data_IF_414493248717
#
_entry.id   IF_414493248717
#
_cell.length_a   1.000
_cell.length_b   1.000
_cell.length_c   1.000
_cell.angle_alpha   90.00
_cell.angle_beta   90.00
_cell.angle_gamma   90.00
#
_symmetry.space_group_name_H-M   'P 1'
#
loop_
_entity.id
_entity.type
_entity.pdbx_description
1 polymer ?
#
# COMPACT_ATOMS: atom_id res chain seq x y z
N UNK A 1 -57.29 0.46 4.65
CA UNK A 1 -57.24 -0.11 5.67
C UNK A 1 -55.77 -1.12 5.26
N UNK A 2 -55.85 -2.04 4.45
CA UNK A 2 -55.18 -2.83 4.08
C UNK A 2 -53.67 -2.34 3.13
N UNK A 3 -54.15 -1.13 2.29
CA UNK A 3 -52.93 -0.53 1.39
C UNK A 3 -52.09 0.63 2.79
N UNK A 4 -53.00 1.37 3.25
CA UNK A 4 -52.23 2.07 4.88
C UNK A 4 -51.43 1.11 5.78
N UNK A 5 -51.64 -0.22 5.79
CA UNK A 5 -50.50 -1.46 6.59
C UNK A 5 -49.34 -1.77 5.83
N UNK A 6 -50.04 -2.05 4.36
CA UNK A 6 -48.66 -2.19 3.41
C UNK A 6 -47.84 -1.31 3.39
N UNK A 7 -48.33 0.00 2.99
CA UNK A 7 -47.28 1.29 2.69
C UNK A 7 -46.50 1.31 4.61
N UNK A 8 -47.11 1.06 5.46
CA UNK A 8 -46.38 1.10 6.86
C UNK A 8 -44.99 -0.05 6.92
N UNK A 9 -45.70 -1.30 6.37
CA UNK A 9 -44.47 -2.09 6.43
C UNK A 9 -43.20 -2.25 5.39
N UNK A 10 -43.54 -1.64 4.42
CA UNK A 10 -42.58 -1.07 3.42
C UNK A 10 -41.95 0.41 4.01
N UNK A 11 -42.12 0.61 4.26
CA UNK A 11 -41.81 2.06 5.06
C UNK A 11 -40.41 1.56 6.23
N UNK A 12 -41.26 0.52 6.47
CA UNK A 12 -40.77 -0.20 8.19
C UNK A 12 -39.40 -0.99 7.65
N UNK A 13 -39.37 -1.36 6.61
CA UNK A 13 -38.35 -2.64 6.07
C UNK A 13 -36.92 -1.48 5.36
N UNK A 14 -37.90 -0.23 4.62
CA UNK A 14 -36.31 0.86 4.58
C UNK A 14 -35.30 1.13 5.78
N UNK A 15 -36.22 1.20 6.82
CA UNK A 15 -35.43 1.80 8.04
C UNK A 15 -34.56 1.15 8.51
N UNK A 16 -34.80 -0.30 8.14
CA UNK A 16 -33.82 -1.22 8.66
C UNK A 16 -32.29 -1.86 8.12
N UNK A 17 -32.17 -0.78 7.28
CA UNK A 17 -30.76 -0.65 6.29
C UNK A 17 -29.97 0.67 6.99
N UNK A 18 -30.14 1.07 8.27
CA UNK A 18 -29.06 1.95 8.62
C UNK A 18 -28.38 1.43 9.86
N UNK A 19 -27.78 -0.03 9.91
CA UNK A 19 -26.88 -0.04 10.31
C UNK A 19 -25.50 0.04 10.05
N UNK A 20 -24.52 0.96 11.03
CA UNK A 20 -23.32 1.10 10.62
C UNK A 20 -22.48 -0.40 10.57
N UNK A 21 -21.86 0.66 9.26
CA UNK A 21 -21.56 -0.95 8.41
C UNK A 21 -19.73 -1.31 8.98
N UNK A 22 -19.87 -2.16 9.71
CA UNK A 22 -18.53 -2.59 10.42
C UNK A 22 -17.57 -2.84 9.44
N UNK A 23 -16.11 -2.20 10.07
CA UNK A 23 -14.80 -2.92 9.68
C UNK A 23 -14.81 -4.16 8.39
N UNK A 24 -15.53 -5.27 9.14
CA UNK A 24 -15.45 -6.36 8.65
C UNK A 24 -16.21 -6.71 8.03
N UNK A 25 -17.49 -6.28 7.66
CA UNK A 25 -18.43 -5.89 6.32
C UNK A 25 -17.59 -5.01 5.14
N UNK A 26 -16.81 -4.33 5.70
CA UNK A 26 -16.09 -3.32 4.09
C UNK A 26 -14.86 -4.29 3.71
N UNK A 27 -14.30 -5.85 4.58
CA UNK A 27 -13.37 -5.78 4.46
C UNK A 27 -14.00 -6.94 3.37
N UNK A 28 -15.27 -7.96 3.86
CA UNK A 28 -15.97 -9.01 2.76
C UNK A 28 -16.07 -8.18 1.60
N UNK A 29 -17.06 -7.15 1.61
CA UNK A 29 -17.32 -6.38 0.12
C UNK A 29 -16.05 -6.10 -0.44
N UNK A 30 -14.72 -5.96 0.11
CA UNK A 30 -13.48 -5.24 -1.38
C UNK A 30 -13.59 -6.76 -1.26
N UNK A 31 -12.95 -7.92 -0.47
CA UNK A 31 -12.99 -8.82 -1.02
C UNK A 31 -13.20 -9.86 -1.98
N UNK A 32 -14.71 -9.73 -2.23
CA UNK A 32 -15.76 -10.18 -3.51
C UNK A 32 -15.85 -8.86 -4.25
N UNK A 33 -15.87 -7.73 -4.46
CA UNK A 33 -16.20 -6.84 -5.65
C UNK A 33 -14.70 -6.94 -5.93
N UNK A 34 -13.38 -6.42 -5.46
CA UNK A 34 -12.62 -5.78 -5.99
C UNK A 34 -11.31 -6.46 -7.82
N UNK A 35 -12.06 -5.50 -8.24
CA UNK A 35 -11.69 -6.08 -9.96
C UNK A 35 -10.27 -6.54 -9.83
N UNK A 36 -9.23 -5.99 -9.15
CA UNK A 36 -7.81 -6.49 -9.37
C UNK A 36 -7.96 -8.02 -8.50
N UNK A 37 -8.44 -7.80 -7.57
CA UNK A 37 -8.87 -9.48 -6.90
C UNK A 37 -8.77 -10.58 -8.19
N UNK A 38 -10.07 -10.58 -8.30
CA UNK A 38 -10.43 -10.76 -9.28
C UNK A 38 -9.96 -11.68 -10.46
N UNK A 39 -8.97 -10.59 -11.05
CA UNK A 39 -8.18 -10.51 -12.14
C UNK A 39 -7.12 -11.38 -11.88
N UNK A 40 -6.55 -11.41 -10.37
CA UNK A 40 -5.57 -12.53 -10.28
C UNK A 40 -6.07 -13.82 -9.55
N UNK A 41 -7.08 -13.96 -9.56
CA UNK A 41 -7.94 -15.38 -9.65
C UNK A 41 -8.01 -15.68 -10.79
N UNK A 42 -8.65 -15.24 -11.57
CA UNK A 42 -8.64 -15.24 -13.06
C UNK A 42 -7.17 -16.01 -13.64
N UNK A 43 -6.02 -15.46 -13.47
CA UNK A 43 -5.08 -15.79 -13.58
C UNK A 43 -4.32 -17.17 -13.00
N UNK A 44 -4.70 -17.09 -11.93
CA UNK A 44 -4.83 -18.43 -10.88
C UNK A 44 -5.51 -19.88 -11.61
N UNK A 45 -6.81 -19.12 -12.17
CA UNK A 45 -7.50 -20.40 -13.04
C UNK A 45 -6.67 -20.36 -14.45
N UNK A 46 -6.53 -19.42 -14.93
CA UNK A 46 -5.62 -19.73 -16.47
C UNK A 46 -4.25 -20.37 -16.25
N UNK A 47 -3.65 -21.03 -15.28
CA UNK A 47 -2.69 -21.12 -14.42
C UNK A 47 -2.67 -22.93 -14.67
N UNK A 48 -3.77 -23.13 -13.99
CA UNK A 48 -4.57 -24.08 -14.22
C UNK A 48 -4.95 -24.88 -15.24
N UNK A 49 -5.09 -24.37 -16.10
CA UNK A 49 -6.02 -25.08 -17.34
C UNK A 49 -4.45 -25.57 -18.15
N UNK A 50 -3.27 -24.53 -18.18
CA UNK A 50 -1.86 -25.31 -18.29
C UNK A 50 -1.28 -26.41 -17.87
N UNK A 51 -1.94 -26.95 -16.63
CA UNK A 51 -1.27 -28.38 -16.46
C UNK A 51 -1.84 -29.51 -17.56
N UNK A 52 -3.12 -29.01 -17.56
CA UNK A 52 -3.67 -30.45 -18.35
C UNK A 52 -2.67 -30.44 -20.09
N UNK A 53 -3.00 -29.51 -20.68
CA UNK A 53 -1.70 -29.05 -21.71
C UNK A 53 -0.60 -29.22 -21.84
N UNK A 54 0.15 -29.35 -21.01
CA UNK A 54 1.77 -29.36 -20.56
C UNK A 54 1.88 -30.94 -20.51
N UNK A 55 0.56 -31.57 -19.96
CA UNK A 55 0.88 -33.06 -19.70
C UNK A 55 0.42 -34.18 -20.83
N UNK A 56 -0.16 -33.30 -21.73
CA UNK A 56 -0.38 -34.00 -23.16
C UNK A 56 0.66 -34.26 -23.98
N UNK A 57 0.35 -35.29 -25.00
CA UNK A 57 0.65 -35.50 -26.16
C UNK A 57 0.66 -34.39 -26.93
N UNK A 58 1.99 -34.34 -27.99
CA UNK A 58 2.00 -33.32 -28.81
C UNK A 58 0.59 -33.73 -30.15
N UNK A 59 -0.06 -32.87 -30.87
CA UNK A 59 -0.74 -33.02 -31.78
C UNK A 59 -0.24 -33.87 -32.90
N UNK A 60 -0.67 -34.98 -33.63
CA UNK A 60 -0.53 -35.87 -34.34
C UNK A 60 -0.26 -35.04 -35.68
N UNK A 61 0.53 -35.41 -36.16
CA UNK A 61 1.12 -34.69 -37.20
C UNK A 61 0.65 -35.51 -38.93
N UNK A 62 -0.58 -34.76 -39.43
CA UNK A 62 -0.66 -35.05 -40.56
C UNK A 62 0.33 -34.60 -41.70
N UNK A 63 0.77 -35.10 -42.95
CA UNK A 63 0.87 -34.67 -44.23
C UNK A 63 0.47 -35.41 -45.41
N UNK A 64 0.22 -34.47 -46.26
CA UNK A 64 -0.31 -35.17 -47.59
C UNK A 64 0.26 -34.79 -48.61
N UNK A 65 0.99 -35.57 -49.90
CA UNK A 65 1.72 -35.72 -50.69
C UNK A 65 0.94 -35.37 -51.85
N UNK A 66 1.03 -34.86 -52.79
CA UNK A 66 0.32 -35.02 -54.40
C UNK A 66 1.72 -34.75 -55.05
N UNK A 67 1.74 -36.05 -55.98
CA UNK A 67 3.12 -35.69 -57.56
C UNK A 67 2.55 -34.96 -58.75
N UNK A 68 2.73 -34.32 -58.97
CA UNK A 68 2.56 -33.29 -60.07
C UNK A 68 2.67 -34.20 -61.36
N UNK A 69 3.78 -34.96 -61.01
CA UNK A 69 3.84 -36.07 -62.17
C UNK A 69 4.04 -37.12 -61.66
N UNK A 70 3.65 -38.17 -61.97
CA UNK A 70 3.41 -39.46 -61.45
C UNK A 70 4.65 -40.27 -61.25
N UNK A 71 4.97 -40.64 -59.79
CA UNK A 71 6.86 -41.23 -59.85
C UNK A 71 6.51 -42.15 -60.41
N UNK A 72 7.05 -43.13 -61.72
CA UNK A 72 7.60 -44.57 -61.64
C UNK A 72 8.15 -45.42 -60.46
N UNK A 73 7.04 -46.25 -60.60
CA UNK A 73 8.05 -47.52 -59.27
C UNK A 73 7.67 -48.72 -59.89
N UNK A 74 8.16 -49.76 -59.21
CA UNK A 74 7.89 -50.61 -59.78
C UNK A 74 6.29 -51.92 -59.19
N UNK A 75 5.65 -51.37 -58.55
CA UNK A 75 4.64 -51.06 -58.41
C UNK A 75 3.40 -49.96 -58.47
N UNK A 76 3.38 -49.69 -59.75
CA UNK A 76 2.79 -48.41 -60.29
C UNK A 76 3.16 -47.29 -60.33
N UNK A 77 2.53 -46.16 -60.94
CA UNK A 77 3.12 -45.07 -60.71
C UNK A 77 2.11 -44.31 -59.62
N UNK A 78 3.01 -43.87 -58.70
CA UNK A 78 2.80 -43.47 -57.57
C UNK A 78 2.17 -41.87 -57.73
N UNK A 79 0.71 -41.52 -57.18
CA UNK A 79 -0.27 -40.05 -57.80
C UNK A 79 0.43 -38.96 -56.28
N UNK A 80 0.24 -40.35 -55.23
CA UNK A 80 0.40 -39.20 -53.67
C UNK A 80 0.70 -40.18 -52.65
N UNK A 81 0.81 -39.70 -51.41
CA UNK A 81 0.67 -40.26 -50.23
C UNK A 81 -0.09 -39.30 -49.32
N UNK A 82 -0.82 -40.28 -48.34
CA UNK A 82 -0.89 -39.65 -46.68
C UNK A 82 -0.20 -40.64 -45.56
N UNK A 83 0.15 -39.60 -44.50
CA UNK A 83 1.09 -40.31 -43.75
C UNK A 83 0.62 -39.33 -42.28
N UNK A 84 0.05 -40.22 -41.10
CA UNK A 84 -0.22 -39.75 -39.88
C UNK A 84 1.04 -39.81 -39.11
N UNK A 85 1.46 -39.41 -38.50
CA UNK A 85 2.53 -39.44 -37.07
C UNK A 85 2.34 -39.02 -36.21
N UNK A 86 2.28 -39.51 -34.68
CA UNK A 86 2.07 -39.32 -33.47
C UNK A 86 3.34 -39.07 -32.93
N UNK A 87 4.21 -38.67 -32.36
CA UNK A 87 5.41 -38.40 -31.40
C UNK A 87 5.16 -38.88 -29.92
N UNK A 88 5.63 -39.60 -29.23
CA UNK A 88 5.82 -39.64 -27.96
C UNK A 88 6.78 -39.30 -27.15
N UNK A 89 7.28 -38.24 -26.06
CA UNK A 89 8.30 -37.79 -25.51
C UNK A 89 8.79 -39.08 -24.95
N UNK A 90 9.98 -38.72 -24.36
CA UNK A 90 10.53 -39.80 -23.58
C UNK A 90 9.94 -39.68 -21.94
N UNK A 91 9.82 -41.24 -21.71
CA UNK A 91 8.77 -41.53 -20.32
C UNK A 91 9.32 -40.29 -19.23
N UNK A 92 8.04 -39.75 -18.95
CA UNK A 92 7.77 -38.82 -17.50
C UNK A 92 8.26 -37.67 -18.18
N UNK A 93 8.86 -37.05 -19.06
CA UNK A 93 8.77 -35.64 -19.98
C UNK A 93 7.31 -35.08 -19.30
N UNK A 94 6.38 -35.30 -20.18
CA UNK A 94 4.77 -35.13 -19.84
C UNK A 94 4.56 -34.73 -18.24
N UNK A 95 4.86 -35.45 -17.31
CA UNK A 95 4.99 -36.37 -16.07
C UNK A 95 5.74 -34.71 -15.04
N UNK A 96 6.33 -34.68 -15.80
CA UNK A 96 7.13 -33.19 -15.68
C UNK A 96 7.05 -31.94 -15.77
N UNK A 97 6.85 -31.84 -17.03
CA UNK A 97 5.92 -30.60 -17.52
C UNK A 97 4.53 -30.34 -16.79
N UNK A 98 3.72 -31.59 -16.73
CA UNK A 98 2.64 -30.88 -15.71
C UNK A 98 3.13 -30.97 -14.56
N UNK A 99 3.97 -31.28 -13.94
CA UNK A 99 4.21 -30.83 -12.25
C UNK A 99 5.04 -29.32 -12.12
N UNK A 100 5.50 -29.09 -12.84
CA UNK A 100 6.10 -27.67 -13.40
C UNK A 100 4.82 -26.72 -13.22
N UNK A 101 3.63 -26.73 -14.41
CA UNK A 101 2.65 -26.52 -14.48
C UNK A 101 1.89 -26.05 -13.08
N UNK A 102 1.69 -27.39 -12.47
CA UNK A 102 1.02 -27.55 -11.63
C UNK A 102 1.69 -26.72 -10.11
N UNK A 103 2.64 -26.41 -10.13
CA UNK A 103 3.24 -25.22 -9.16
C UNK A 103 3.35 -24.15 -9.60
N UNK A 104 3.69 -23.62 -11.07
CA UNK A 104 3.22 -22.40 -11.33
C UNK A 104 1.92 -22.01 -11.15
N UNK A 105 1.22 -22.94 -10.95
CA UNK A 105 -0.43 -22.54 -11.04
C UNK A 105 -0.72 -22.40 -9.11
N UNK A 106 0.20 -23.35 -8.37
CA UNK A 106 0.12 -23.05 -6.69
C UNK A 106 1.04 -21.85 -6.47
N UNK A 107 2.27 -21.29 -7.19
CA UNK A 107 2.47 -19.96 -7.16
C UNK A 107 1.73 -18.72 -7.70
N UNK A 108 0.82 -18.79 -8.31
CA UNK A 108 -0.24 -18.07 -8.92
C UNK A 108 -1.22 -17.98 -7.96
N UNK A 109 -1.91 -18.88 -7.16
CA UNK A 109 -2.96 -19.07 -6.02
C UNK A 109 -1.96 -18.01 -4.47
N UNK A 110 -0.75 -18.49 -4.49
CA UNK A 110 -0.12 -17.83 -3.68
C UNK A 110 0.10 -16.25 -3.41
N UNK A 111 0.30 -16.09 -5.00
CA UNK A 111 0.10 -14.31 -5.31
C UNK A 111 -1.50 -13.57 -5.60
N UNK A 112 -2.68 -15.29 -5.25
CA UNK A 112 -3.82 -14.41 -4.85
C UNK A 112 -3.99 -13.94 -3.43
N UNK A 113 -3.67 -15.07 -3.16
CA UNK A 113 -3.97 -14.68 -1.51
C UNK A 113 -2.79 -13.56 -1.11
N UNK A 114 -1.61 -13.25 -1.44
CA UNK A 114 -1.04 -12.21 -1.02
C UNK A 114 -1.86 -11.05 -1.85
N UNK A 115 -2.21 -10.90 -2.95
CA UNK A 115 -3.22 -9.86 -3.24
C UNK A 115 -4.59 -9.34 -2.42
N UNK A 116 -4.72 -10.37 -1.86
CA UNK A 116 -5.98 -10.29 -0.92
C UNK A 116 -5.96 -9.77 0.84
N UNK A 117 -4.00 -10.47 1.17
CA UNK A 117 -3.92 -9.63 2.70
C UNK A 117 -3.82 -8.44 2.39
N UNK A 118 -2.88 -7.76 0.93
CA UNK A 118 -2.09 -6.26 1.04
C UNK A 118 -3.62 -5.81 0.36
N UNK A 119 -5.10 -6.25 -0.10
CA UNK A 119 -5.90 -5.56 -0.32
C UNK A 119 -6.66 -4.90 1.26
N UNK A 120 -6.73 -6.46 2.22
CA UNK A 120 -7.40 -5.95 3.23
C UNK A 120 -6.14 -5.22 4.57
N UNK A 121 -5.15 -5.60 4.27
CA UNK A 121 -4.40 -4.20 4.58
C UNK A 121 -4.63 -2.99 4.59
N UNK A 122 -4.42 -2.59 3.13
CA UNK A 122 -5.06 -1.14 2.72
C UNK A 122 -6.83 -0.66 2.87
N UNK A 123 -7.45 -1.90 2.83
CA UNK A 123 -8.70 -1.13 3.12
C UNK A 123 -8.82 -0.58 4.68
N UNK A 124 -7.68 -1.20 5.62
CA UNK A 124 -7.74 -1.05 7.26
C UNK A 124 -6.98 0.06 6.90
N UNK A 125 -6.36 0.73 6.40
CA UNK A 125 -5.37 1.66 6.48
C UNK A 125 -5.77 2.65 6.27
N UNK A 126 -6.62 2.61 4.70
CA UNK A 126 -7.09 3.85 4.55
C UNK A 126 -8.76 4.60 5.82
N UNK A 127 -9.23 3.15 6.03
CA UNK A 127 -10.15 3.18 7.13
C UNK A 127 -9.87 4.02 8.40
N UNK A 128 -8.65 3.84 8.71
CA UNK A 128 -7.90 4.43 9.86
C UNK A 128 -8.11 6.06 9.84
N UNK A 129 -7.07 6.02 8.39
CA UNK A 129 -7.44 7.45 7.87
C UNK A 129 -8.74 7.96 7.99
N UNK A 130 -9.28 7.55 7.62
CA UNK A 130 -11.02 8.30 7.90
C UNK A 130 -11.30 8.19 8.96
N UNK A 131 -10.94 7.33 10.04
CA UNK A 131 -11.44 7.61 11.42
C UNK A 131 -10.50 8.75 12.05
N UNK A 132 -9.27 8.62 11.50
CA UNK A 132 -8.40 10.02 12.15
C UNK A 132 -9.02 11.13 11.80
N UNK A 133 -8.95 11.36 10.81
CA UNK A 133 -9.91 12.63 10.40
C UNK A 133 -11.32 13.42 10.82
N UNK A 134 -11.93 12.22 10.87
CA UNK A 134 -13.55 12.53 11.99
C UNK A 134 -12.95 12.56 13.19
N UNK A 135 -11.81 11.98 13.79
CA UNK A 135 -11.93 12.52 15.38
C UNK A 135 -11.39 14.10 15.78
N UNK A 136 -10.48 13.53 14.26
CA UNK A 136 -10.06 15.09 14.23
C UNK A 136 -10.72 16.48 14.02
N UNK A 137 -11.89 16.42 13.51
CA UNK A 137 -12.79 17.28 13.42
C UNK A 137 -13.74 17.48 14.54
N UNK A 138 -13.68 16.53 15.15
CA UNK A 138 -14.75 16.65 16.11
C UNK A 138 -13.63 17.07 17.44
N UNK A 139 -12.67 17.02 17.64
CA UNK A 139 -11.17 17.45 18.56
C UNK A 139 -11.34 18.94 18.53
N UNK A 140 -11.32 19.17 17.03
CA UNK A 140 -11.14 20.98 16.56
C UNK A 140 -12.31 21.28 17.02
N UNK A 141 -13.69 20.92 16.68
CA UNK A 141 -14.96 21.57 16.79
C UNK A 141 -15.16 21.93 18.42
N UNK A 142 -15.16 21.28 19.00
CA UNK A 142 -14.69 21.03 20.68
C UNK A 142 -14.02 22.15 21.02
N UNK A 143 -13.12 22.30 20.45
CA UNK A 143 -12.24 23.33 20.77
C UNK A 143 -12.35 24.46 20.73
N UNK A 144 -12.73 25.06 19.04
CA UNK A 144 -13.53 26.16 18.79
C UNK A 144 -14.49 26.59 19.69
N UNK A 145 -15.39 25.71 20.19
CA UNK A 145 -16.38 25.77 21.13
C UNK A 145 -16.18 27.06 22.29
N UNK A 146 -15.04 25.86 23.12
CA UNK A 146 -14.15 26.44 23.71
C UNK A 146 -13.48 27.79 23.67
N UNK A 147 -12.99 27.83 23.09
CA UNK A 147 -11.87 29.50 22.14
C UNK A 147 -13.46 30.44 21.93
N UNK A 148 -14.64 30.08 21.69
CA UNK A 148 -15.83 30.76 21.59
C UNK A 148 -16.38 31.42 22.81
N UNK A 149 -16.34 30.13 23.88
CA UNK A 149 -16.66 30.48 24.93
C UNK A 149 -15.75 31.46 25.62
N UNK A 150 -14.70 31.50 25.62
CA UNK A 150 -13.26 32.35 26.34
C UNK A 150 -13.45 33.35 25.71
N UNK A 151 -14.36 33.83 24.40
CA UNK A 151 -13.90 34.70 23.62
C UNK A 151 -15.10 35.61 23.94
N UNK A 152 -16.23 35.22 24.65
CA UNK A 152 -17.04 35.53 25.53
C UNK A 152 -16.68 36.20 26.87
N UNK A 153 -16.35 35.03 27.23
CA UNK A 153 -15.60 35.58 28.89
C UNK A 153 -15.04 37.07 28.70
N UNK A 154 -13.93 37.17 27.91
CA UNK A 154 -13.19 38.11 27.49
C UNK A 154 -13.86 39.07 26.89
N UNK A 155 -14.86 39.08 26.56
CA UNK A 155 -15.37 40.50 26.43
C UNK A 155 -16.40 41.10 27.48
N UNK A 156 -17.04 40.24 28.04
CA UNK A 156 -17.65 40.46 29.50
C UNK A 156 -16.82 41.15 30.22
N UNK A 157 -15.67 40.71 30.37
CA UNK A 157 -14.09 41.38 31.21
C UNK A 157 -13.69 42.67 30.80
N UNK A 158 -13.84 42.65 29.39
CA UNK A 158 -13.15 44.19 28.86
C UNK A 158 -14.81 45.39 29.14
N UNK A 159 -16.19 44.63 28.82
CA UNK A 159 -17.26 45.63 28.76
C UNK A 159 -17.06 46.23 30.31
N UNK A 160 -16.99 44.87 31.49
CA UNK A 160 -17.35 45.38 33.54
C UNK A 160 -15.81 46.17 33.70
N UNK A 161 -14.89 46.59 32.99
CA UNK A 161 -13.95 47.30 33.15
C UNK A 161 -14.30 48.48 33.66
N UNK A 162 -14.44 49.36 34.52
CA UNK A 162 -14.43 50.66 35.01
C UNK A 162 -13.37 51.84 33.70
N UNK A 163 -14.49 52.57 33.22
CA UNK A 163 -13.66 53.16 31.96
C UNK A 163 -12.26 54.37 33.24
N UNK A 164 -11.70 53.90 32.36
CA UNK A 164 -10.61 55.22 33.30
C UNK A 164 -10.88 56.03 33.09
N UNK A 165 -11.33 57.17 34.44
CA UNK A 165 -11.77 58.39 34.20
C UNK A 165 -10.43 59.26 33.94
N UNK A 166 -9.95 59.72 32.67
CA UNK A 166 -9.04 60.58 32.15
C UNK A 166 -9.48 61.86 33.03
N UNK A 167 -8.87 61.74 34.40
CA UNK A 167 -9.07 63.25 35.08
C UNK A 167 -7.56 63.39 35.01
N UNK A 168 -7.12 64.46 33.75
CA UNK A 168 -6.13 65.36 33.63
C UNK A 168 -6.25 66.25 35.07
N UNK A 169 -4.72 66.12 35.57
CA UNK A 169 -4.66 66.77 36.13
C UNK A 169 -3.16 67.42 35.59
N UNK A 170 -3.43 68.63 34.93
CA UNK A 170 -2.60 69.53 34.29
C UNK A 170 -2.28 70.11 35.72
N UNK A 171 -0.70 69.95 36.29
CA UNK A 171 -0.08 70.48 37.01
C UNK A 171 0.90 71.42 36.33
N UNK A 172 0.96 72.48 36.01
CA UNK A 172 1.81 73.47 35.66
C UNK A 172 2.82 73.69 37.04
N UNK A 173 4.38 73.36 36.26
CA UNK A 173 5.37 73.66 37.38
C UNK A 173 6.24 74.11 36.48
N UNK A 174 6.56 75.82 36.24
CA UNK A 174 7.55 76.63 35.45
C UNK A 174 8.76 76.47 36.19
N UNK A 175 10.05 76.64 35.71
CA UNK A 175 11.30 77.59 35.81
C UNK A 175 12.22 76.55 35.66
N UNK A 176 12.93 77.21 34.74
CA UNK A 176 14.41 77.59 34.98
C UNK A 176 15.49 76.85 34.95
N UNK A 177 16.33 76.79 34.56
CA UNK A 177 17.57 77.39 34.03
C UNK A 177 18.68 76.95 33.52
N UNK A 178 19.40 77.66 32.37
CA UNK A 178 20.51 77.53 32.01
C UNK A 178 21.96 76.59 32.32
N UNK A 179 22.67 76.51 31.00
CA UNK A 179 23.85 77.05 30.59
C UNK A 179 24.97 75.80 30.51
N UNK A 180 25.46 75.37 29.59
CA UNK A 180 26.53 75.70 28.65
C UNK A 180 27.65 73.89 28.62
N UNK A 181 27.68 74.22 27.62
CA UNK A 181 28.97 74.41 26.27
C UNK A 181 29.85 72.66 26.69
N UNK A 182 29.82 72.77 25.06
CA UNK A 182 30.75 72.52 24.31
C UNK A 182 31.83 71.56 24.68
N UNK A 183 32.27 71.06 23.08
CA UNK A 183 33.42 70.44 22.62
C UNK A 183 33.58 68.77 22.38
N UNK A 184 33.27 68.65 21.12
CA UNK A 184 34.42 68.71 20.17
C UNK A 184 35.19 67.27 20.16
N UNK A 185 35.45 66.73 18.56
CA UNK A 185 36.42 65.54 18.20
C UNK A 185 36.14 64.44 17.72
N UNK A 186 36.05 63.85 16.80
CA UNK A 186 36.77 64.22 15.88
C UNK A 186 37.81 62.72 15.49
N UNK A 187 37.66 62.36 14.03
CA UNK A 187 38.70 61.22 13.87
C UNK A 187 37.83 60.44 12.97
N UNK A 188 37.03 60.02 11.78
CA UNK A 188 38.23 60.10 10.48
C UNK A 188 38.92 58.66 10.38
N UNK A 189 38.59 57.99 9.36
CA UNK A 189 39.34 57.05 8.42
C UNK A 189 39.16 55.76 8.13
N UNK A 190 38.44 55.19 7.50
CA UNK A 190 39.01 54.59 5.91
C UNK A 190 39.74 53.56 5.88
N UNK A 191 39.69 52.76 5.20
CA UNK A 191 40.90 51.91 4.24
C UNK A 191 40.31 50.23 4.48
N UNK A 192 39.51 49.80 3.10
CA UNK A 192 40.21 49.54 1.90
C UNK A 192 41.09 48.00 1.90
N UNK A 193 40.14 47.14 1.55
CA UNK A 193 41.38 46.43 -0.15
C UNK A 193 41.58 44.90 0.38
N UNK A 194 40.89 43.98 -0.22
CA UNK A 194 42.31 43.01 -0.89
C UNK A 194 41.46 41.45 -0.64
N UNK A 195 40.75 41.53 -1.74
CA UNK A 195 41.38 40.68 -3.07
C UNK A 195 42.15 39.11 -2.85
N UNK A 196 41.48 38.47 -3.62
CA UNK A 196 42.37 36.84 -3.12
C UNK A 196 41.63 35.77 -2.63
N UNK A 197 40.93 34.75 -3.05
CA UNK A 197 40.88 33.92 -4.54
C UNK A 197 41.43 32.20 -4.22
N UNK A 198 40.19 31.35 -4.70
CA UNK A 198 40.04 29.93 -5.25
C UNK A 198 39.77 29.16 -4.50
N UNK A 199 38.77 28.44 -5.04
CA UNK A 199 38.04 27.08 -5.57
C UNK A 199 38.67 25.87 -4.18
N UNK A 200 37.54 25.12 -3.57
CA UNK A 200 37.44 24.10 -3.94
C UNK A 200 36.62 23.09 -3.43
N UNK A 201 35.05 22.98 -3.74
CA UNK A 201 34.63 21.60 -3.82
C UNK A 201 33.68 21.04 -2.37
N UNK A 202 32.74 21.12 -2.41
CA UNK A 202 32.01 20.17 -1.73
C UNK A 202 31.11 19.78 -0.16
N UNK A 203 29.66 19.68 -0.60
CA UNK A 203 29.19 19.20 0.16
C UNK A 203 27.98 20.06 0.92
N UNK A 204 26.48 20.16 0.53
CA UNK A 204 25.88 20.68 1.15
C UNK A 204 25.22 19.88 2.28
N UNK A 205 25.39 20.60 3.41
CA UNK A 205 24.89 20.71 4.63
C UNK A 205 23.85 21.57 4.87
N UNK A 206 22.62 21.26 4.79
CA UNK A 206 21.47 22.50 4.93
C UNK A 206 21.73 22.98 6.10
N UNK A 207 21.67 24.41 6.99
CA UNK A 207 22.01 24.80 8.43
C UNK A 207 20.72 25.06 8.38
N UNK A 208 19.86 24.55 8.36
CA UNK A 208 18.57 25.48 8.74
C UNK A 208 18.97 27.14 9.88
N UNK A 209 18.69 28.21 9.48
CA UNK A 209 19.17 29.38 10.65
C UNK A 209 17.73 29.39 11.04
N UNK A 210 17.90 28.69 12.01
CA UNK A 210 17.00 29.54 13.04
C UNK A 210 17.46 31.06 13.47
N UNK A 211 16.20 31.40 13.36
CA UNK A 211 15.96 33.17 13.58
C UNK A 211 15.65 33.31 14.83
N UNK A 212 16.79 33.39 15.41
CA UNK A 212 16.94 33.80 16.89
C UNK A 212 15.87 35.67 16.49
N UNK A 213 14.75 35.69 16.77
CA UNK A 213 13.80 36.96 17.19
C UNK A 213 13.93 37.39 18.24
N UNK A 214 15.09 38.25 18.32
CA UNK A 214 15.86 39.17 19.17
C UNK A 214 14.47 39.59 20.52
N UNK A 215 14.77 39.08 21.70
CA UNK A 215 14.04 39.65 22.53
C UNK A 215 13.19 41.34 23.26
N UNK A 216 12.20 41.47 22.05
CA UNK A 216 11.85 42.52 22.91
C UNK A 216 10.76 42.26 24.40
N UNK A 217 12.33 41.98 25.01
CA UNK A 217 10.80 42.25 26.64
C UNK A 217 10.32 43.73 26.83
N UNK A 218 9.36 43.81 25.94
CA UNK A 218 8.73 45.16 27.03
C UNK A 218 8.09 44.40 28.04
N UNK A 219 8.29 44.96 29.26
CA UNK A 219 7.66 44.79 30.49
C UNK A 219 6.58 45.59 30.14
N UNK A 220 5.43 45.43 29.73
CA UNK A 220 4.06 45.28 29.89
C UNK A 220 3.37 44.44 30.58
N UNK A 221 3.58 44.64 32.31
CA UNK A 221 2.96 44.57 33.40
C UNK A 221 2.17 45.11 33.13
N UNK A 222 0.81 45.11 32.58
CA UNK A 222 -0.36 46.51 33.11
C UNK A 222 -1.60 45.37 32.56
N UNK A 223 -2.35 45.53 33.80
CA UNK A 223 -3.87 45.49 33.53
C UNK A 223 -4.48 44.76 32.29
N UNK A 224 -5.05 43.23 32.94
CA UNK A 224 -6.12 42.29 32.74
C UNK A 224 -7.09 42.82 31.97
N UNK A 225 -6.84 43.95 30.83
CA UNK A 225 -8.65 44.23 30.46
C UNK A 225 -8.27 44.64 28.91
N UNK A 226 -7.40 43.55 28.31
CA UNK A 226 -6.99 44.52 26.71
C UNK A 226 -7.91 44.19 25.82
N UNK A 227 -8.48 44.90 24.90
CA UNK A 227 -9.03 44.80 23.39
C UNK A 227 -8.48 43.71 23.05
N UNK A 228 -7.01 43.59 23.35
CA UNK A 228 -5.90 42.88 22.63
C UNK A 228 -6.31 41.43 22.95
N UNK A 229 -6.22 40.78 24.05
CA UNK A 229 -7.13 39.95 24.69
C UNK A 229 -7.90 38.91 23.52
N UNK A 230 -8.86 39.68 23.36
CA UNK A 230 -10.14 39.10 22.54
C UNK A 230 -9.69 39.60 20.89
N UNK A 231 -8.68 40.10 20.57
CA UNK A 231 -8.27 39.70 19.41
C UNK A 231 -7.53 38.63 18.90
N UNK A 232 -6.42 38.55 19.94
CA UNK A 232 -5.99 37.30 20.06
C UNK A 232 -6.86 35.91 19.70
N UNK A 233 -7.74 35.84 20.81
CA UNK A 233 -9.07 34.71 20.78
C UNK A 233 -9.45 34.25 18.96
N UNK A 234 -9.82 35.92 18.93
CA UNK A 234 -10.47 35.99 17.04
C UNK A 234 -9.13 35.15 16.51
N UNK A 235 -8.13 35.36 16.33
CA UNK A 235 -7.19 35.18 15.42
C UNK A 235 -6.94 33.69 15.55
N UNK A 236 -6.85 33.51 16.64
CA UNK A 236 -7.35 31.79 16.80
C UNK A 236 -8.35 30.79 16.26
N UNK A 237 -9.70 31.36 16.99
CA UNK A 237 -10.36 30.85 16.34
C UNK A 237 -10.77 30.99 14.84
N UNK A 238 -10.30 31.92 13.71
CA UNK A 238 -10.19 31.99 12.40
C UNK A 238 -9.24 31.18 12.04
N UNK A 239 -8.13 30.65 12.78
CA UNK A 239 -6.91 29.99 12.31
C UNK A 239 -8.02 28.75 12.54
N UNK A 240 -8.11 28.13 13.84
CA UNK A 240 -9.14 26.70 13.59
C UNK A 240 -9.72 26.63 12.87
N UNK A 241 -10.66 27.65 12.35
CA UNK A 241 -11.76 27.52 11.39
C UNK A 241 -11.50 26.97 10.13
N UNK A 242 -10.59 27.39 9.65
CA UNK A 242 -9.99 27.45 8.53
C UNK A 242 -9.29 25.91 8.12
N UNK A 243 -8.43 25.76 9.61
CA UNK A 243 -7.95 24.33 9.50
C UNK A 243 -8.95 23.19 9.58
N UNK A 244 -9.97 23.36 10.35
CA UNK A 244 -11.33 22.43 10.12
C UNK A 244 -11.86 22.02 8.90
N UNK A 245 -11.61 23.64 7.97
CA UNK A 245 -12.32 23.62 6.72
C UNK A 245 -11.60 22.63 5.72
N UNK A 246 -10.15 22.64 5.80
CA UNK A 246 -9.02 22.00 5.48
C UNK A 246 -9.49 20.71 5.44
N UNK A 247 -9.25 20.33 6.90
CA UNK A 247 -9.61 19.16 7.19
C UNK A 247 -10.89 17.93 6.63
N UNK A 248 -11.63 18.67 7.14
CA UNK A 248 -13.37 18.35 6.06
C UNK A 248 -12.93 17.91 4.92
N UNK A 249 -12.35 18.84 4.12
CA UNK A 249 -11.90 18.73 2.23
C UNK A 249 -10.95 17.66 2.46
N UNK A 250 -10.39 17.45 3.08
CA UNK A 250 -9.21 16.17 2.85
C UNK A 250 -9.70 14.57 3.30
N UNK A 251 -10.88 14.75 3.49
CA UNK A 251 -12.11 14.12 3.89
C UNK A 251 -12.20 13.06 2.52
N UNK A 252 -12.87 13.91 1.45
CA UNK A 252 -13.25 13.46 0.50
C UNK A 252 -12.41 12.46 -0.10
N UNK A 253 -11.13 13.05 -0.70
CA UNK A 253 -10.21 12.38 -1.71
C UNK A 253 -9.62 10.70 -0.89
N UNK A 254 -9.50 10.40 0.33
CA UNK A 254 -10.07 9.49 0.73
C UNK A 254 -11.33 8.28 1.22
N UNK A 255 -12.46 9.02 1.12
CA UNK A 255 -13.35 8.20 0.14
C UNK A 255 -13.60 8.17 -0.37
N UNK A 256 -13.56 8.56 -2.04
CA UNK A 256 -12.63 8.32 -3.11
C UNK A 256 -12.04 6.69 -3.35
N UNK A 257 -10.84 7.09 -2.37
CA UNK A 257 -9.52 6.02 -2.38
C UNK A 257 -10.44 4.64 -1.84
N UNK A 258 -11.45 4.80 -0.79
CA UNK A 258 -11.88 4.05 -0.03
C UNK A 258 -12.91 2.79 -0.65
N UNK A 259 -13.46 4.06 -1.61
CA UNK A 259 -14.89 3.43 -2.18
C UNK A 259 -14.49 2.62 -3.46
N UNK A 260 -13.11 2.99 -4.31
CA UNK A 260 -12.08 2.79 -5.07
C UNK A 260 -12.08 1.17 -5.02
N UNK A 261 -11.43 0.75 -3.90
CA UNK A 261 -11.02 -0.59 -3.26
C UNK A 261 -12.19 -1.32 -3.03
N UNK A 262 -13.44 -0.71 -2.69
CA UNK A 262 -14.39 -1.54 -2.53
C UNK A 262 -15.06 -1.62 -3.85
N UNK A 263 -15.10 -1.10 -4.83
CA UNK A 263 -15.69 -1.63 -6.47
C UNK A 263 -16.92 -0.88 -6.63
N UNK A 264 -16.86 0.41 -5.64
CA UNK A 264 -18.53 0.94 -5.25
C UNK A 264 -18.93 2.51 -5.56
N UNK A 265 -19.65 2.94 -5.58
CA UNK A 265 -19.83 4.51 -6.30
C UNK A 265 -19.22 5.54 -5.19
N UNK A 266 -17.87 6.18 -6.14
CA UNK A 266 -16.88 7.14 -5.31
C UNK A 266 -17.71 7.95 -4.31
N UNK A 267 -18.97 8.21 -4.15
CA UNK A 267 -19.40 9.25 -3.65
C UNK A 267 -20.02 8.94 -2.80
N UNK A 268 -20.40 7.71 -2.33
CA UNK A 268 -20.91 6.66 -1.24
C UNK A 268 -20.29 7.56 0.15
N UNK A 269 -20.87 8.06 1.57
CA UNK A 269 -20.39 8.45 2.22
C UNK A 269 -19.87 6.89 3.53
N UNK A 270 -19.16 7.16 3.65
CA UNK A 270 -18.03 6.30 5.01
C UNK A 270 -18.51 6.01 6.25
N UNK A 271 -19.49 5.38 6.97
CA UNK A 271 -20.19 5.14 8.26
C UNK A 271 -18.54 4.94 9.28
N UNK A 272 -18.24 5.27 9.82
CA UNK A 272 -17.32 5.17 10.75
C UNK A 272 -17.81 4.47 12.38
N UNK A 273 -18.46 3.41 12.74
CA UNK A 273 -19.33 3.02 13.74
C UNK A 273 -18.19 3.39 15.34
N UNK A 274 -17.26 2.97 15.33
CA UNK A 274 -16.47 2.25 16.30
C UNK A 274 -15.13 3.46 16.88
N UNK A 275 -15.22 3.45 17.98
CA UNK A 275 -14.41 3.79 18.78
C UNK A 275 -12.78 3.12 19.21
N UNK A 276 -11.78 3.80 18.63
CA UNK A 276 -10.55 2.99 18.79
C UNK A 276 -9.83 3.20 20.24
N UNK A 277 -9.34 2.41 20.23
CA UNK A 277 -8.69 2.09 21.83
C UNK A 277 -7.26 2.04 21.94
N UNK A 278 -6.19 1.71 22.17
CA UNK A 278 -4.97 1.07 21.99
C UNK A 278 -5.10 -0.87 22.07
N UNK A 279 -4.38 -0.93 21.24
CA UNK A 279 -4.75 -2.36 21.24
C UNK A 279 -3.79 -3.39 21.40
N UNK A 280 -3.16 -4.17 22.01
CA UNK A 280 -2.13 -4.98 22.27
C UNK A 280 -1.39 -5.46 21.04
N UNK A 281 -0.64 -6.18 21.08
CA UNK A 281 -0.03 -7.14 20.59
C UNK A 281 -0.44 -8.42 20.11
N UNK A 282 -0.82 -9.51 19.12
CA UNK A 282 -1.99 -9.83 18.66
C UNK A 282 -1.37 -11.45 19.20
N UNK A 283 0.21 -11.52 19.49
CA UNK A 283 0.71 -13.08 20.00
C UNK A 283 2.10 -12.56 20.57
N UNK A 284 3.12 -13.31 20.47
CA UNK A 284 4.44 -13.24 21.04
C UNK A 284 5.37 -13.15 20.04
N UNK A 285 6.48 -12.89 20.11
CA UNK A 285 7.37 -12.40 18.71
C UNK A 285 7.81 -13.93 18.15
N UNK A 286 8.03 -15.06 19.11
CA UNK A 286 8.67 -16.50 19.01
C UNK A 286 7.53 -16.61 17.88
N UNK A 287 6.24 -16.56 18.34
CA UNK A 287 5.10 -16.91 17.55
C UNK A 287 4.30 -16.38 16.12
N UNK A 288 4.50 -14.78 15.99
CA UNK A 288 4.74 -14.14 14.99
C UNK A 288 5.56 -14.40 14.21
N UNK A 289 7.25 -14.79 14.25
CA UNK A 289 8.05 -14.80 13.69
C UNK A 289 7.79 -16.88 12.63
N UNK A 290 7.32 -17.71 13.46
CA UNK A 290 6.81 -19.06 13.96
C UNK A 290 5.54 -19.14 12.24
N UNK A 291 4.88 -18.11 12.53
CA UNK A 291 3.47 -18.15 11.95
C UNK A 291 4.01 -17.09 10.43
N UNK A 292 4.86 -16.21 10.40
CA UNK A 292 5.37 -16.17 8.93
C UNK A 292 5.92 -16.85 8.14
N UNK A 293 6.94 -17.46 9.13
CA UNK A 293 7.81 -18.62 8.13
C UNK A 293 7.20 -19.71 7.24
N UNK A 294 5.80 -20.03 8.43
CA UNK A 294 4.68 -21.45 7.74
C UNK A 294 3.90 -20.92 6.82
N UNK A 295 3.25 -19.70 6.69
CA UNK A 295 2.61 -19.30 6.50
C UNK A 295 2.06 -18.13 5.54
N UNK A 296 3.29 -17.09 5.66
CA UNK A 296 3.24 -16.05 4.72
C UNK A 296 2.91 -16.17 3.23
N UNK A 297 2.35 -15.94 2.47
CA UNK A 297 2.08 -16.15 0.84
C UNK A 297 3.34 -15.90 -0.11
N UNK A 298 4.36 -15.26 0.01
CA UNK A 298 5.21 -14.63 -0.75
C UNK A 298 6.25 -16.01 -0.23
N UNK A 299 6.69 -16.42 1.38
CA UNK A 299 7.18 -17.39 1.23
C UNK A 299 6.55 -18.78 0.49
N UNK A 300 5.43 -18.69 0.04
CA UNK A 300 4.82 -20.18 -0.04
C UNK A 300 5.31 -20.03 -1.74
N UNK A 301 4.68 -18.86 -2.27
CA UNK A 301 4.63 -18.16 -3.54
C UNK A 301 6.88 -19.02 -4.03
N UNK A 302 7.29 -18.23 -3.36
CA UNK A 302 9.23 -18.86 -3.74
C UNK A 302 9.16 -20.10 -3.64
N UNK A 303 8.46 -20.96 -2.54
CA UNK A 303 8.74 -22.20 -2.56
C UNK A 303 8.21 -23.30 -3.72
N UNK A 304 7.09 -23.06 -4.05
CA UNK A 304 6.01 -23.11 -5.23
C UNK A 304 6.95 -23.10 -6.65
N UNK A 305 7.65 -22.03 -6.36
CA UNK A 305 8.51 -21.51 -7.79
C UNK A 305 9.45 -22.36 -7.46
N UNK A 306 10.42 -22.70 -5.96
CA UNK A 306 11.31 -23.86 -6.18
C UNK A 306 10.92 -25.40 -6.61
N UNK A 307 10.05 -25.69 -6.19
CA UNK A 307 9.41 -26.93 -6.59
C UNK A 307 9.69 -27.05 -8.41
N UNK A 308 9.00 -25.42 -8.95
CA UNK A 308 8.59 -25.62 -10.10
C UNK A 308 9.92 -25.92 -11.33
N UNK A 309 10.89 -25.04 -10.57
CA UNK A 309 12.57 -25.19 -10.95
C UNK A 309 12.97 -26.12 -11.15
N UNK A 310 12.82 -27.09 -9.52
CA UNK A 310 13.35 -28.77 -9.72
C UNK A 310 12.63 -29.62 -10.70
N UNK A 311 11.53 -29.37 -11.27
CA UNK A 311 10.60 -30.29 -12.14
C UNK A 311 10.91 -29.81 -13.56
N UNK A 312 11.29 -28.11 -13.56
CA UNK A 312 12.14 -28.19 -15.13
C UNK A 312 13.41 -28.53 -15.16
N UNK A 313 14.15 -28.62 -14.01
CA UNK A 313 15.65 -29.41 -14.31
C UNK A 313 15.11 -30.50 -14.83
N UNK A 314 14.32 -31.61 -13.81
CA UNK A 314 13.75 -33.05 -14.30
C UNK A 314 13.13 -33.17 -15.77
N UNK A 315 12.64 -32.07 -15.91
CA UNK A 315 11.89 -32.33 -17.75
C UNK A 315 13.61 -31.78 -18.42
N UNK A 316 14.67 -30.87 -17.94
CA UNK A 316 15.94 -30.67 -18.77
C UNK A 316 16.69 -31.74 -19.25
N UNK A 317 16.58 -32.81 -18.08
CA UNK A 317 17.55 -33.93 -18.18
C UNK A 317 16.44 -34.82 -19.28
N UNK A 318 15.37 -35.33 -19.11
CA UNK A 318 14.69 -35.87 -19.94
C UNK A 318 14.57 -35.73 -21.75
N UNK A 319 14.82 -34.27 -21.82
CA UNK A 319 14.26 -33.74 -23.04
C UNK A 319 16.41 -34.35 -24.04
N UNK A 320 17.20 -34.63 -23.14
CA UNK A 320 17.88 -35.14 -23.75
C UNK A 320 18.48 -36.51 -24.04
N UNK A 321 16.75 -36.92 -24.02
CA UNK A 321 16.40 -38.69 -24.05
C UNK A 321 15.73 -38.82 -25.66
N UNK A 322 16.33 -39.90 -26.32
CA UNK A 322 15.54 -40.20 -27.50
C UNK A 322 13.58 -40.03 -27.57
N UNK A 323 13.13 -39.36 -28.79
CA UNK A 323 11.66 -39.73 -28.50
C UNK A 323 11.57 -40.45 -29.90
N UNK A 324 10.09 -41.37 -29.68
CA UNK A 324 9.93 -42.27 -30.34
C UNK A 324 8.38 -41.32 -31.02
N UNK A 325 8.10 -41.94 -32.73
CA UNK A 325 7.40 -41.53 -33.34
C UNK A 325 6.59 -42.38 -33.68
N UNK A 326 5.35 -43.25 -33.90
CA UNK A 326 5.08 -44.08 -34.45
C UNK A 326 3.73 -43.16 -35.87
N UNK A 327 3.97 -43.93 -37.06
CA UNK A 327 2.75 -43.38 -38.04
C UNK A 327 2.79 -44.26 -38.94
N UNK A 328 1.57 -44.28 -39.92
CA UNK A 328 1.35 -44.99 -40.92
C UNK A 328 1.03 -43.85 -42.17
N UNK A 329 1.61 -44.42 -43.22
CA UNK A 329 1.56 -43.83 -44.93
C UNK A 329 0.95 -44.91 -45.55
N UNK A 330 0.00 -43.91 -46.52
CA UNK A 330 -1.22 -44.88 -47.37
C UNK A 330 -0.61 -44.09 -48.23
N UNK A 331 0.11 -45.06 -49.03
CA UNK A 331 0.95 -44.62 -51.05
C UNK A 331 -0.92 -45.00 -51.88
N UNK A 332 -0.76 -43.82 -52.92
CA UNK A 332 -1.82 -44.27 -53.86
C UNK A 332 -1.02 -44.52 -55.29
N UNK A 333 -1.26 -45.19 -55.86
CA UNK A 333 -0.74 -45.50 -57.10
C UNK A 333 -1.93 -45.94 -57.76
N UNK A 334 -1.35 -45.56 -59.37
CA UNK A 334 -2.17 -45.98 -60.69
C UNK A 334 -1.41 -46.92 -61.53
N UNK A 335 -2.52 -47.88 -61.87
CA UNK A 335 -1.53 -48.88 -63.05
C UNK A 335 -0.63 -47.96 -63.89
N UNK A 336 0.25 -48.98 -64.39
CA UNK A 336 1.42 -48.66 -65.32
C UNK A 336 1.43 -49.74 -66.32
N UNK A 337 1.35 -48.78 -67.22
CA UNK A 337 1.14 -49.91 -69.00
C UNK A 337 2.73 -50.31 -68.86
N UNK A 338 3.30 -51.71 -68.94
CA UNK A 338 4.37 -52.17 -69.22
C UNK A 338 5.07 -51.54 -70.94
N UNK A 339 5.75 -51.66 -70.78
CA UNK A 339 6.17 -51.07 -72.51
C UNK A 339 6.33 -52.51 -73.25
N UNK A 340 7.11 -53.57 -72.53
CA UNK A 340 7.04 -54.87 -73.94
C UNK A 340 5.86 -55.51 -73.56
N UNK A 341 5.09 -55.65 -72.93
CA UNK A 341 3.72 -56.56 -72.88
C UNK A 341 2.37 -55.60 -73.05
N UNK A 342 2.14 -54.57 -73.01
CA UNK A 342 0.98 -53.10 -73.17
C UNK A 342 0.37 -53.56 -72.27
N UNK A 343 0.37 -54.54 -71.27
CA UNK A 343 -0.58 -54.96 -70.41
C UNK A 343 -0.25 -53.85 -69.20
N UNK A 344 -1.51 -53.56 -68.03
CA UNK A 344 -1.76 -52.72 -67.00
C UNK A 344 -0.55 -53.56 -65.85
N UNK A 345 0.12 -53.09 -65.13
CA UNK A 345 1.19 -53.33 -64.26
C UNK A 345 0.40 -52.69 -62.90
N UNK A 346 0.30 -53.60 -61.76
CA UNK A 346 0.69 -53.16 -60.61
C UNK A 346 -0.80 -51.84 -59.85
N UNK A 347 -0.89 -50.85 -59.84
CA UNK A 347 -1.97 -50.30 -59.38
C UNK A 347 -2.65 -50.16 -57.88
N UNK A 348 -1.83 -51.24 -57.46
CA UNK A 348 -1.90 -51.40 -55.85
C UNK A 348 -1.81 -50.27 -54.75
N UNK A 349 -2.84 -49.65 -53.86
CA UNK A 349 -2.22 -48.98 -52.85
C UNK A 349 -2.06 -49.62 -52.14
N UNK A 350 -0.68 -49.08 -51.29
CA UNK A 350 0.19 -49.38 -50.11
C UNK A 350 0.24 -49.31 -48.60
N UNK A 351 0.21 -49.85 -47.75
CA UNK A 351 0.06 -48.99 -46.57
C UNK A 351 1.59 -49.72 -45.78
N UNK A 352 1.92 -48.83 -45.36
CA UNK A 352 3.52 -48.59 -44.69
C UNK A 352 3.49 -48.20 -43.14
N UNK A 353 3.45 -49.11 -42.21
CA UNK A 353 3.82 -48.15 -40.90
C UNK A 353 5.29 -47.78 -40.76
N UNK A 354 5.23 -46.81 -40.25
CA UNK A 354 6.58 -46.08 -39.79
C UNK A 354 6.76 -46.28 -38.36
N UNK A 355 8.50 -46.29 -37.80
CA UNK A 355 8.24 -45.92 -36.57
C UNK A 355 9.48 -44.82 -36.92
N UNK A 356 9.73 -43.68 -36.03
CA UNK A 356 10.62 -42.52 -36.06
C UNK A 356 10.90 -42.44 -34.64
N UNK A 357 12.62 -42.26 -34.66
CA UNK A 357 13.40 -42.12 -33.45
C UNK A 357 14.48 -40.88 -33.43
N UNK A 358 13.67 -39.99 -32.70
CA UNK A 358 14.73 -38.74 -32.27
C UNK A 358 15.77 -38.80 -31.35
N UNK A 359 17.33 -38.34 -32.35
CA UNK A 359 18.09 -38.99 -31.44
C UNK A 359 18.75 -37.68 -31.05
N UNK A 360 18.60 -37.31 -29.84
CA UNK A 360 20.17 -36.12 -29.60
C UNK A 360 21.14 -35.93 -29.52
N UNK A 361 21.82 -35.68 -30.65
CA UNK A 361 22.88 -35.74 -30.89
C UNK A 361 23.78 -34.80 -30.37
N UNK A 362 23.30 -33.64 -30.57
CA UNK A 362 23.77 -32.47 -29.68
C UNK A 362 24.06 -31.56 -28.36
N UNK A 363 24.64 -33.05 -27.85
CA UNK A 363 24.73 -33.15 -26.59
C UNK A 363 25.06 -31.65 -25.50
N UNK A 364 26.08 -30.88 -26.03
CA UNK A 364 26.18 -29.67 -25.49
C UNK A 364 25.06 -28.89 -25.69
N UNK A 365 24.08 -28.94 -26.26
CA UNK A 365 22.77 -28.06 -26.25
C UNK A 365 22.18 -28.14 -24.80
N UNK A 366 21.67 -29.96 -24.72
CA UNK A 366 21.23 -30.38 -23.53
C UNK A 366 21.50 -30.14 -22.13
N UNK A 367 23.14 -30.71 -22.39
CA UNK A 367 24.09 -29.94 -21.26
C UNK A 367 23.68 -28.68 -20.80
N UNK A 368 23.83 -27.23 -21.24
CA UNK A 368 23.38 -26.62 -21.27
C UNK A 368 21.83 -25.71 -20.52
N UNK A 369 21.05 -26.58 -21.24
CA UNK A 369 19.92 -26.65 -20.81
C UNK A 369 19.78 -27.10 -19.29
N UNK A 370 20.33 -28.44 -19.11
CA UNK A 370 20.11 -28.86 -17.96
C UNK A 370 21.39 -27.89 -16.46
N UNK A 371 22.32 -27.35 -17.20
CA UNK A 371 22.52 -26.04 -15.98
C UNK A 371 21.99 -25.08 -15.87
N UNK A 372 21.31 -24.35 -17.05
CA UNK A 372 20.62 -23.40 -16.83
C UNK A 372 19.33 -23.59 -15.94
N UNK A 373 18.78 -24.76 -15.91
CA UNK A 373 17.41 -25.05 -15.13
C UNK A 373 17.85 -25.47 -13.61
N UNK A 374 19.63 -25.57 -13.80
CA UNK A 374 20.32 -25.64 -12.19
C UNK A 374 20.12 -24.41 -11.69
N UNK A 375 21.27 -23.83 -12.08
CA UNK A 375 21.30 -21.85 -11.80
C UNK A 375 19.89 -21.27 -11.43
N UNK A 376 18.83 -21.95 -12.47
CA UNK A 376 17.49 -20.91 -11.97
C UNK A 376 16.94 -21.90 -10.66
N UNK A 377 17.05 -22.94 -10.07
CA UNK A 377 17.08 -23.54 -9.33
C UNK A 377 17.51 -23.02 -7.92
N UNK A 378 18.38 -22.72 -8.12
CA UNK A 378 19.41 -22.66 -7.07
C UNK A 378 19.45 -20.58 -7.00
N UNK A 379 18.89 -19.79 -8.08
CA UNK A 379 18.35 -18.82 -7.99
C UNK A 379 16.93 -18.48 -7.33
N UNK A 380 16.09 -19.38 -7.49
CA UNK A 380 15.19 -19.35 -6.32
C UNK A 380 15.15 -20.17 -5.34
N UNK A 381 15.91 -20.40 -4.58
CA UNK A 381 16.47 -20.63 -3.53
C UNK A 381 16.89 -19.54 -2.99
N UNK A 382 18.12 -19.06 -3.27
CA UNK A 382 18.25 -17.92 -2.41
C UNK A 382 17.72 -16.51 -2.89
N UNK A 383 16.62 -16.75 -3.87
CA UNK A 383 15.41 -15.64 -3.70
C UNK A 383 14.21 -15.98 -2.06
N UNK A 384 14.12 -17.18 -1.97
CA UNK A 384 13.10 -17.22 -0.97
C UNK A 384 13.90 -16.82 0.21
N UNK A 385 15.75 -17.24 0.94
CA UNK A 385 15.97 -16.97 1.63
C UNK A 385 15.97 -15.31 1.83
N UNK A 386 16.61 -14.76 0.43
CA UNK A 386 16.06 -13.09 0.60
C UNK A 386 15.03 -12.55 1.21
N UNK A 387 13.73 -13.37 0.64
CA UNK A 387 12.36 -13.04 1.28
C UNK A 387 12.47 -13.09 2.55
N UNK A 388 12.89 -14.19 3.15
CA UNK A 388 12.74 -14.62 4.64
C UNK A 388 13.69 -13.37 5.35
N UNK A 389 14.68 -13.19 5.14
CA UNK A 389 15.07 -11.89 5.55
C UNK A 389 14.30 -10.59 5.67
N UNK A 390 14.03 -10.43 4.49
CA UNK A 390 13.43 -8.79 4.13
C UNK A 390 11.96 -8.89 4.89
N UNK A 391 11.01 -9.96 5.05
CA UNK A 391 10.18 -9.93 5.79
C UNK A 391 10.07 -9.81 7.25
N UNK A 392 11.42 -10.37 7.90
CA UNK A 392 11.83 -10.79 9.12
C UNK A 392 12.66 -9.22 9.45
N UNK A 393 13.39 -8.30 8.59
CA UNK A 393 13.63 -6.88 8.86
C UNK A 393 12.31 -5.81 8.90
N UNK A 394 11.27 -5.97 8.43
CA UNK A 394 10.22 -5.99 7.87
C UNK A 394 9.19 -5.88 9.30
N UNK A 395 8.71 -6.76 9.60
CA UNK A 395 8.89 -7.66 11.33
C UNK A 395 9.33 -6.64 12.47
N UNK A 396 10.78 -6.36 12.37
CA UNK A 396 11.41 -5.68 13.60
C UNK A 396 11.03 -4.39 13.32
N UNK A 397 10.78 -3.57 12.10
CA UNK A 397 10.47 -2.10 11.71
C UNK A 397 9.07 -2.06 12.25
N UNK A 398 8.64 -2.97 12.17
CA UNK A 398 6.88 -3.12 12.65
C UNK A 398 6.58 -3.01 13.79
N UNK A 399 7.43 -4.02 14.65
CA UNK A 399 7.54 -4.07 15.86
C UNK A 399 7.84 -2.61 16.86
N UNK A 400 8.88 -1.84 16.28
CA UNK A 400 9.51 -0.50 16.89
C UNK A 400 8.50 0.34 16.86
N UNK A 401 8.00 0.37 15.03
CA UNK A 401 6.51 1.23 15.10
C UNK A 401 5.71 1.06 16.09
N UNK A 402 5.27 0.24 16.34
CA UNK A 402 4.05 -0.39 17.66
C UNK A 402 4.67 0.36 18.85
N UNK A 403 6.52 -0.06 19.23
CA UNK A 403 6.82 0.11 21.07
C UNK A 403 6.92 1.44 20.52
N UNK A 404 7.18 2.47 19.61
CA UNK A 404 7.41 4.08 19.67
C UNK A 404 5.54 4.40 20.03
N UNK A 405 4.55 4.01 19.36
CA UNK A 405 3.30 4.58 19.49
C UNK A 405 3.22 3.95 20.71
N UNK A 406 3.26 3.17 21.61
CA UNK A 406 3.07 2.49 22.88
C UNK A 406 3.27 3.82 23.82
N UNK A 407 4.86 3.74 23.93
CA UNK A 407 5.61 4.88 24.73
C UNK A 407 5.40 6.26 24.09
N UNK A 408 4.67 6.39 23.05
CA UNK A 408 4.02 7.73 23.30
C UNK A 408 2.79 8.35 23.61
N UNK A 409 1.80 7.28 23.72
CA UNK A 409 0.81 6.92 24.08
C UNK A 409 0.57 7.03 25.77
N UNK A 410 1.68 6.56 26.39
CA UNK A 410 2.05 6.69 27.80
C UNK A 410 2.28 8.22 28.19
N UNK A 411 3.41 8.56 27.33
CA UNK A 411 3.28 10.14 27.48
C UNK A 411 2.69 10.81 27.66
N UNK A 412 1.88 10.78 25.95
CA UNK A 412 0.60 12.03 26.22
C UNK A 412 0.03 12.25 26.71
N UNK A 413 -0.97 10.78 27.32
CA UNK A 413 -1.54 10.68 28.78
C UNK A 413 -1.22 11.60 30.08
N UNK A 414 0.37 11.40 30.58
CA UNK A 414 0.44 12.17 31.66
C UNK A 414 0.94 14.00 31.08
N UNK A 415 1.43 13.75 30.07
CA UNK A 415 1.36 15.15 29.57
C UNK A 415 -0.25 16.14 29.40
N UNK A 416 -1.52 15.47 28.98
CA UNK A 416 -2.62 16.16 28.92
C UNK A 416 -2.63 16.06 30.35
N UNK A 417 -2.66 15.24 31.29
CA UNK A 417 -3.08 15.27 32.56
C UNK A 417 -2.77 16.87 33.39
N UNK A 418 -1.16 16.61 33.39
CA UNK A 418 -0.54 17.53 34.00
C UNK A 418 -1.08 18.99 32.97
N UNK A 419 -1.30 19.68 31.84
CA UNK A 419 -1.56 20.34 31.14
C UNK A 419 -2.64 21.09 31.58
N UNK A 420 -4.02 19.88 31.98
CA UNK A 420 -5.41 20.28 32.07
C UNK A 420 -5.22 20.67 33.39
N UNK A 421 -4.67 19.89 34.25
CA UNK A 421 -4.27 20.85 35.88
C UNK A 421 -3.86 22.12 35.69
N UNK A 422 -2.78 22.38 35.14
CA UNK A 422 -2.10 23.96 34.96
C UNK A 422 -3.16 24.89 33.91
N UNK A 423 -3.90 24.44 33.23
CA UNK A 423 -5.21 25.26 32.92
C UNK A 423 -6.26 25.47 34.06
N UNK A 424 -6.98 24.45 34.82
CA UNK A 424 -7.77 24.56 35.72
C UNK A 424 -6.61 25.65 36.80
N UNK A 425 -5.44 25.71 37.42
CA UNK A 425 -5.01 26.94 38.18
C UNK A 425 -5.27 27.91 37.23
N UNK A 426 -4.31 28.39 36.10
CA UNK A 426 -4.47 29.14 35.37
C UNK A 426 -5.92 30.20 34.88
N UNK A 427 -7.27 29.19 34.89
CA UNK A 427 -8.46 29.60 34.49
C UNK A 427 -8.61 30.75 35.63
N UNK A 428 -8.20 29.57 36.97
CA UNK A 428 -8.89 30.45 38.41
C UNK A 428 -8.09 31.38 38.76
N UNK A 429 -7.12 31.71 38.50
CA UNK A 429 -5.93 33.19 38.71
C UNK A 429 -6.62 34.09 37.47
N UNK A 430 -6.45 33.70 36.18
CA UNK A 430 -7.41 34.60 35.23
C UNK A 430 -8.64 35.36 35.48
N UNK A 431 -9.77 34.56 36.58
CA UNK A 431 -10.69 35.29 36.72
C UNK A 431 -10.70 36.05 38.24
N UNK A 432 -9.14 35.95 38.97
CA UNK A 432 -9.07 36.80 40.52
C UNK A 432 -8.17 38.08 39.98
N UNK A 433 -7.37 38.14 38.84
CA UNK A 433 -6.52 39.50 38.30
C UNK A 433 -5.24 39.20 38.20
N UNK A 434 -4.60 37.93 37.77
CA UNK A 434 -3.11 37.56 37.90
C UNK A 434 -2.42 36.90 36.38
N UNK A 435 -3.52 36.66 36.08
CA UNK A 435 -2.73 35.50 34.98
C UNK A 435 -3.30 36.27 33.45
N UNK A 436 -2.07 36.51 32.12
CA UNK A 436 -2.96 36.85 31.01
C UNK A 436 -3.39 35.38 30.43
N UNK A 437 -4.19 36.02 29.27
CA UNK A 437 -5.46 35.31 28.27
C UNK A 437 -4.30 34.09 27.56
N UNK A 438 -3.09 34.65 27.40
CA UNK A 438 -2.04 34.20 26.60
C UNK A 438 -1.51 33.02 27.07
N UNK A 439 -1.36 33.09 28.21
CA UNK A 439 -1.17 31.58 28.58
C UNK A 439 -1.54 30.86 28.67
N UNK A 440 -3.22 31.16 28.86
CA UNK A 440 -4.36 30.35 29.08
C UNK A 440 -4.17 29.64 27.32
N UNK A 441 -4.74 30.63 26.28
CA UNK A 441 -4.59 29.85 24.95
C UNK A 441 -3.35 29.18 24.42
N UNK A 442 -1.94 29.29 24.96
CA UNK A 442 -0.46 28.46 24.81
C UNK A 442 -0.85 27.59 25.46
N UNK A 443 -1.29 27.05 26.71
CA UNK A 443 -1.60 25.77 27.16
C UNK A 443 -2.86 25.10 26.51
N UNK A 444 -3.60 25.62 26.19
CA UNK A 444 -4.76 24.85 25.41
C UNK A 444 -4.15 24.71 23.88
N UNK A 445 -3.47 25.14 23.32
CA UNK A 445 -2.94 24.58 21.66
C UNK A 445 -2.04 24.07 22.10
N UNK A 446 -1.03 23.58 23.22
CA UNK A 446 -0.27 22.58 23.23
C UNK A 446 -1.31 21.50 23.77
N UNK A 447 -2.10 21.69 24.62
CA UNK A 447 -3.26 20.04 24.71
C UNK A 447 -3.78 19.51 23.14
N UNK A 448 -4.34 20.94 22.30
CA UNK A 448 -4.48 20.31 21.55
C UNK A 448 -3.71 19.43 20.32
N UNK A 449 -2.71 20.19 20.83
CA UNK A 449 -1.59 19.35 20.12
C UNK A 449 -0.83 17.67 20.50
N UNK A 450 -0.82 18.02 21.44
CA UNK A 450 -0.96 16.05 22.82
C UNK A 450 -1.98 15.34 22.15
N UNK A 451 -3.66 15.79 21.98
CA UNK A 451 -4.32 15.45 21.65
C UNK A 451 -4.71 14.75 20.34
N UNK A 452 -3.85 15.73 19.59
CA UNK A 452 -3.97 15.36 17.98
C UNK A 452 -3.04 13.94 17.93
N UNK A 453 -1.42 14.21 18.22
CA UNK A 453 -0.46 13.11 18.72
C UNK A 453 -1.07 11.90 19.72
N UNK A 454 -1.87 12.21 20.34
CA UNK A 454 -2.68 10.80 20.99
C UNK A 454 -3.38 10.36 19.94
N UNK A 455 -4.36 11.12 18.85
CA UNK A 455 -5.17 10.16 17.96
C UNK A 455 -4.10 9.62 16.80
N UNK A 456 -3.06 10.45 16.68
CA UNK A 456 -2.12 9.82 15.46
C UNK A 456 -1.35 8.42 16.39
N UNK A 457 -1.05 8.45 17.36
CA UNK A 457 -0.10 7.11 18.03
C UNK A 457 -0.87 5.78 17.96
N UNK A 458 -2.61 5.96 18.81
CA UNK A 458 -3.77 5.08 18.71
C UNK A 458 -3.83 4.67 17.07
N UNK A 459 -4.12 5.17 15.84
CA UNK A 459 -3.97 4.71 14.90
C UNK A 459 -2.17 4.59 14.58
N UNK A 460 -1.57 4.48 14.30
CA UNK A 460 -0.10 4.14 14.11
C UNK A 460 0.25 2.90 14.90
N UNK A 461 -0.44 2.38 16.00
CA UNK A 461 -0.21 1.37 16.93
C UNK A 461 -1.24 0.55 16.17
N UNK A 462 -3.21 0.65 15.46
CA UNK A 462 -3.53 0.00 14.90
C UNK A 462 -3.10 -0.40 13.47
N UNK A 463 -1.92 0.33 12.74
CA UNK A 463 -1.61 0.01 11.54
C UNK A 463 -0.49 -0.63 11.49
N UNK A 464 0.13 -0.28 12.75
CA UNK A 464 1.03 -1.49 12.90
C UNK A 464 0.64 -3.21 13.42
N UNK A 465 -0.48 -3.28 14.13
CA UNK A 465 -0.92 -4.54 13.97
C UNK A 465 -1.67 -5.13 13.23
N UNK A 466 -1.94 -4.40 12.18
CA UNK A 466 -2.72 -5.02 10.92
C UNK A 466 -1.38 -5.07 9.87
N UNK A 467 -0.92 -4.13 9.84
CA UNK A 467 0.70 -5.01 9.17
C UNK A 467 1.30 -6.47 9.33
N UNK A 468 1.27 -6.55 10.91
CA UNK A 468 1.77 -7.83 11.72
C UNK A 468 0.83 -8.37 11.06
N UNK A 469 -0.77 -8.40 11.43
CA UNK A 469 -1.61 -9.55 10.93
C UNK A 469 -1.69 -10.05 9.52
N UNK A 470 -1.27 -9.15 8.62
CA UNK A 470 -1.15 -9.38 7.48
C UNK A 470 0.11 -10.22 6.93
N UNK A 471 1.21 -9.89 8.01
CA UNK A 471 2.32 -11.06 7.58
C UNK A 471 2.16 -12.65 8.49
N UNK A 472 1.43 -12.49 9.30
CA UNK A 472 1.17 -14.00 9.77
C UNK A 472 -0.18 -14.34 9.20
N UNK A 473 -0.45 -13.92 8.02
CA UNK A 473 -1.84 -14.06 7.17
C UNK A 473 -3.16 -15.08 8.36
N UNK A 474 -3.38 -14.12 9.48
CA UNK A 474 -3.97 -14.09 10.13
C UNK A 474 -5.62 -13.79 9.74
N UNK A 475 -5.88 -12.88 8.76
CA UNK A 475 -6.56 -12.32 8.64
C UNK A 475 -7.47 -13.14 7.06
N UNK A 476 -7.31 -13.86 6.93
CA UNK A 476 -7.56 -14.86 5.67
C UNK A 476 -9.00 -15.81 5.80
#
# INVERSE_FOLDING_TARGET
MKKLIASIFLLLTCISNLQAQTLEEYLVMAGENNPQLKARYAEYQAALQKAPQAGSLPDPEANFSFFLQPMERLMGNQVGDVSIMQMFPWFGSLGAAKSEANYMAQMKFSSFIEAKINLYHSVRTTWLALYQIDEEVQLLERELEILQALERVALAKYKSAPAASSQGQASQRQSAGATSSAAAGGGSSSGMAGMGGNSTSGSSASRSRSMSSGGMSSSMASSGNSMVDVILIRVQVKDLENRLQLLRDSRRPKEVAFNSMLNREHNLAVQLADTLQPVALPASLALIQDSIRQNHPMLQMYEWDEKARESQYRMAQLMGRPMFGVGLNYMVFKPRTDEMTQMPMGGKNMVMPMVTVTLPIYRKKYKSAQKEAQYAQEAAAANRESAENELLAELSALLYDYQRASSTLQLLEEQIRLNEQAIRLLTTDYSVAGAGIEEILRQRQAILGYRQQQLQAITDQHVAVSAINRMMNSDS
#
